data_IF_074420790772
#
_entry.id   IF_074420790772
#
_cell.length_a   1.000
_cell.length_b   1.000
_cell.length_c   1.000
_cell.angle_alpha   90.00
_cell.angle_beta   90.00
_cell.angle_gamma   90.00
#
_symmetry.space_group_name_H-M   'P 1'
#
loop_
_entity.id
_entity.type
_entity.pdbx_description
1 polymer ?
#
# COMPACT_ATOMS: atom_id res chain seq x y z
N UNK A 1 -0.81 -26.39 -2.89
CA UNK A 1 -0.89 -25.30 -2.43
C UNK A 1 -0.92 -24.19 -3.54
N UNK A 2 -1.41 -23.25 -3.20
CA UNK A 2 -1.45 -22.08 -4.68
C UNK A 2 -0.88 -20.75 -3.90
N UNK A 3 -0.13 -20.21 -4.81
CA UNK A 3 -0.02 -18.63 -4.38
C UNK A 3 -0.70 -17.62 -4.91
N UNK A 4 -1.44 -16.94 -4.12
CA UNK A 4 -2.48 -15.97 -4.17
C UNK A 4 -1.91 -14.63 -4.26
N UNK A 5 -0.71 -13.95 -4.12
CA UNK A 5 -0.35 -12.56 -4.82
C UNK A 5 1.19 -12.91 -4.40
N UNK A 6 2.20 -12.00 -4.87
CA UNK A 6 3.69 -11.94 -4.88
C UNK A 6 3.52 -10.03 -3.75
N UNK A 7 4.77 -9.87 -2.73
CA UNK A 7 4.54 -8.80 -2.07
C UNK A 7 6.38 -8.90 -2.07
N UNK A 8 6.81 -7.52 -2.35
CA UNK A 8 8.20 -7.83 -2.24
C UNK A 8 8.72 -7.03 -0.84
N UNK A 9 9.33 -7.34 -0.10
CA UNK A 9 9.46 -7.32 1.55
C UNK A 9 10.83 -6.62 1.81
N UNK A 10 10.35 -5.51 2.66
CA UNK A 10 11.68 -4.49 3.42
C UNK A 10 12.11 -3.75 2.16
N UNK A 11 13.66 -3.65 2.53
CA UNK A 11 13.99 -2.68 1.57
C UNK A 11 13.77 -3.17 0.12
N UNK A 12 13.82 -3.93 -0.21
CA UNK A 12 13.65 -4.51 -1.24
C UNK A 12 11.92 -3.85 -1.93
N UNK A 13 11.33 -3.96 -1.13
CA UNK A 13 9.64 -2.81 -1.57
C UNK A 13 10.32 -1.82 -1.84
N UNK A 14 10.63 -1.04 -0.65
CA UNK A 14 11.01 0.07 -0.93
C UNK A 14 11.77 0.67 -1.82
N UNK A 15 12.87 0.08 -2.49
CA UNK A 15 13.79 0.44 -3.33
C UNK A 15 12.92 0.44 -4.81
N UNK A 16 12.19 -1.25 -5.14
CA UNK A 16 11.26 -0.92 -6.11
C UNK A 16 10.12 0.22 -6.91
N UNK A 17 9.94 0.95 -5.54
CA UNK A 17 8.75 2.11 -5.45
C UNK A 17 9.63 3.29 -6.26
N UNK A 18 10.78 3.26 -6.37
CA UNK A 18 11.56 4.38 -7.24
C UNK A 18 12.50 3.70 -8.00
N UNK A 19 12.83 2.65 -8.19
CA UNK A 19 13.61 2.03 -9.00
C UNK A 19 12.89 1.06 -10.16
N UNK A 20 13.11 2.17 -11.42
CA UNK A 20 12.35 1.32 -12.36
C UNK A 20 12.98 0.22 -12.76
N UNK A 21 14.68 -0.32 -12.76
CA UNK A 21 15.32 -1.14 -13.31
C UNK A 21 14.55 -2.39 -12.56
N UNK A 22 15.03 -2.03 -11.12
CA UNK A 22 14.85 -3.31 -10.32
C UNK A 22 12.73 -3.68 -10.20
N UNK A 23 12.13 -2.65 -10.15
CA UNK A 23 10.48 -3.06 -10.13
C UNK A 23 10.28 -4.02 -11.41
N UNK A 24 10.76 -3.94 -13.00
CA UNK A 24 11.04 -4.14 -13.62
C UNK A 24 11.65 -6.07 -13.77
N UNK A 25 12.39 -6.02 -13.12
CA UNK A 25 13.43 -7.52 -13.04
C UNK A 25 12.74 -7.86 -12.25
N UNK A 26 12.09 -7.42 -10.83
CA UNK A 26 10.88 -8.38 -9.65
C UNK A 26 9.99 -8.60 -10.89
N UNK A 27 8.45 -7.86 -11.72
CA UNK A 27 7.63 -8.03 -12.39
C UNK A 27 8.02 -9.33 -13.44
N UNK A 28 8.86 -8.95 -14.25
CA UNK A 28 9.39 -9.95 -15.25
C UNK A 28 9.34 -11.49 -14.32
N UNK A 29 10.13 -11.43 -13.17
CA UNK A 29 10.36 -12.81 -12.46
C UNK A 29 8.88 -13.19 -11.89
N UNK A 30 7.82 -12.22 -11.65
CA UNK A 30 6.78 -12.36 -11.57
C UNK A 30 6.03 -13.23 -12.12
N UNK A 31 6.02 -12.52 -13.54
CA UNK A 31 5.36 -12.90 -14.75
C UNK A 31 5.94 -14.58 -15.23
N UNK A 32 7.00 -14.49 -15.05
CA UNK A 32 7.48 -16.39 -15.31
C UNK A 32 6.59 -17.26 -14.70
N UNK A 33 6.45 -17.04 -13.32
CA UNK A 33 5.73 -17.56 -12.75
C UNK A 33 4.51 -18.49 -13.34
N UNK A 34 3.91 -17.41 -14.09
CA UNK A 34 2.49 -18.06 -14.88
C UNK A 34 1.47 -17.57 -13.98
N UNK A 35 0.44 -17.85 -14.53
CA UNK A 35 -1.07 -17.47 -13.15
C UNK A 35 -1.20 -15.97 -13.17
N UNK A 36 -0.56 -14.95 -14.05
CA UNK A 36 -1.17 -13.38 -13.93
C UNK A 36 -0.87 -13.36 -12.35
N UNK A 37 -0.04 -13.67 -11.29
CA UNK A 37 -0.03 -13.73 -9.61
C UNK A 37 -0.25 -11.75 -9.77
N UNK A 38 -1.24 -11.50 -8.91
CA UNK A 38 -1.00 -10.28 -8.11
C UNK A 38 0.40 -9.68 -7.51
N UNK A 39 0.47 -8.47 -7.60
CA UNK A 39 1.45 -7.93 -7.26
C UNK A 39 0.99 -6.50 -6.21
N UNK A 40 1.17 -6.62 -4.81
CA UNK A 40 1.30 -5.61 -4.16
C UNK A 40 2.09 -4.84 -3.91
N UNK A 41 1.98 -3.62 -4.06
CA UNK A 41 2.38 -2.42 -4.08
C UNK A 41 1.53 -0.85 -3.46
N UNK A 42 1.98 0.42 -3.34
CA UNK A 42 1.77 1.46 -3.90
C UNK A 42 1.52 2.11 -4.85
N UNK A 43 0.08 2.54 -4.98
CA UNK A 43 -0.14 2.62 -6.18
C UNK A 43 0.74 4.09 -6.77
N UNK A 44 0.95 4.12 -8.03
CA UNK A 44 1.70 5.06 -8.79
C UNK A 44 3.23 4.97 -8.51
N UNK A 45 3.79 3.83 -8.29
CA UNK A 45 4.97 3.62 -7.92
C UNK A 45 5.79 3.29 -9.26
N UNK A 46 7.10 2.97 -9.59
CA UNK A 46 7.51 2.48 -10.74
C UNK A 46 7.09 0.59 -10.56
N UNK A 47 7.15 0.32 -9.22
CA UNK A 47 6.74 -1.44 -9.16
C UNK A 47 5.25 -1.52 -9.88
N UNK A 48 4.51 -0.46 -9.89
CA UNK A 48 3.11 -0.59 -9.93
C UNK A 48 3.08 -0.41 -11.48
N UNK A 49 3.99 0.58 -11.90
CA UNK A 49 3.88 0.55 -13.20
C UNK A 49 4.61 -0.72 -14.41
N UNK A 50 5.70 -1.31 -13.43
CA UNK A 50 6.24 -2.52 -14.28
C UNK A 50 5.54 -3.39 -13.90
N UNK A 51 4.70 -3.93 -13.04
CA UNK A 51 3.31 -4.79 -12.92
C UNK A 51 2.40 -4.79 -14.07
N UNK A 52 2.22 -3.53 -14.12
CA UNK A 52 1.05 -3.53 -15.50
C UNK A 52 1.32 -3.48 -16.68
N UNK A 53 2.95 -3.45 -17.00
CA UNK A 53 3.63 -3.18 -18.11
C UNK A 53 3.72 -5.05 -18.46
N UNK A 54 3.82 -5.72 -17.53
CA UNK A 54 4.34 -6.77 -17.61
C UNK A 54 3.12 -8.05 -17.36
N UNK A 55 2.21 -7.48 -17.71
CA UNK A 55 0.79 -7.26 -17.64
C UNK A 55 0.45 -8.12 -16.31
N UNK A 56 0.40 -7.98 -15.20
CA UNK A 56 0.08 -8.27 -14.16
C UNK A 56 -0.96 -7.56 -12.91
N UNK A 57 -1.95 -8.12 -12.26
CA UNK A 57 -2.74 -7.49 -11.63
C UNK A 57 -1.74 -6.59 -10.48
N UNK A 58 -1.83 -5.37 -10.55
CA UNK A 58 -1.29 -4.45 -9.37
C UNK A 58 -2.57 -4.09 -8.45
N UNK A 59 -2.43 -4.44 -7.34
CA UNK A 59 -2.80 -4.36 -6.38
C UNK A 59 -2.48 -3.22 -5.18
N UNK A 60 -3.33 -1.88 -5.02
CA UNK A 60 -2.58 -0.76 -4.22
C UNK A 60 -2.64 -1.15 -2.87
N UNK A 61 -2.08 -1.37 -2.61
CA UNK A 61 -1.88 -1.11 -0.80
C UNK A 61 -1.71 0.17 -0.04
N UNK A 62 -2.34 0.28 1.27
CA UNK A 62 -2.15 1.09 1.97
C UNK A 62 -1.60 0.53 3.17
N UNK A 63 -0.14 1.36 3.80
CA UNK A 63 0.67 1.10 5.12
C UNK A 63 -0.60 1.63 6.26
N UNK A 64 -1.42 1.16 7.06
CA UNK A 64 -1.93 1.61 8.30
C UNK A 64 -1.56 2.31 9.44
N UNK A 65 -0.48 1.68 9.52
CA UNK A 65 0.26 2.01 10.85
C UNK A 65 2.58 2.65 10.50
N UNK A 66 2.15 3.23 9.19
CA UNK A 66 2.98 4.21 9.01
C UNK A 66 2.73 5.76 8.60
N UNK A 67 3.59 6.63 8.99
CA UNK A 67 3.28 8.01 8.98
C UNK A 67 3.34 8.06 7.40
N UNK A 68 2.94 9.43 6.71
CA UNK A 68 2.90 9.24 5.38
C UNK A 68 3.45 10.73 5.10
N UNK A 69 3.92 11.55 4.42
CA UNK A 69 4.10 12.79 4.28
C UNK A 69 3.45 13.18 2.98
N UNK A 70 3.23 14.72 3.12
CA UNK A 70 2.12 15.13 2.08
C UNK A 70 2.73 14.98 0.60
N UNK A 71 3.84 14.79 0.46
CA UNK A 71 4.10 14.33 -1.19
C UNK A 71 3.72 12.51 -1.20
N UNK A 72 2.84 12.15 -0.65
CA UNK A 72 2.32 10.53 -0.51
C UNK A 72 3.42 9.64 0.12
N UNK A 73 5.06 10.30 -0.04
CA UNK A 73 6.04 9.22 0.69
C UNK A 73 5.69 8.86 2.16
N UNK A 74 6.11 7.27 2.07
CA UNK A 74 5.75 6.66 3.61
C UNK A 74 7.18 6.89 4.27
N UNK A 75 7.02 6.75 5.59
CA UNK A 75 7.98 6.94 6.60
C UNK A 75 7.72 5.28 7.45
N UNK A 76 9.08 4.74 6.55
CA UNK A 76 9.89 3.49 6.96
C UNK A 76 10.68 3.75 8.30
N UNK A 77 11.32 4.20 8.31
CA UNK A 77 12.43 4.26 9.39
C UNK A 77 12.52 5.45 10.64
N UNK A 78 12.10 5.25 11.79
CA UNK A 78 11.76 6.43 12.35
C UNK A 78 10.45 6.93 12.78
N UNK A 79 9.62 6.17 11.89
CA UNK A 79 8.15 6.20 12.09
C UNK A 79 7.45 6.53 13.55
N UNK A 80 8.29 5.58 14.69
CA UNK A 80 7.57 6.22 15.63
C UNK A 80 7.83 7.35 16.72
N UNK A 81 8.85 8.00 15.83
CA UNK A 81 8.47 9.43 16.07
C UNK A 81 7.57 10.67 15.81
N UNK A 82 6.53 9.93 15.02
CA UNK A 82 5.96 10.81 14.02
C UNK A 82 4.70 9.95 14.43
N UNK A 83 4.29 8.88 14.54
CA UNK A 83 3.01 8.52 14.63
C UNK A 83 2.67 7.40 16.38
N UNK A 84 2.22 7.47 16.65
CA UNK A 84 1.71 6.46 18.03
C UNK A 84 1.12 5.43 16.95
N UNK A 85 1.47 4.23 16.75
CA UNK A 85 0.86 3.58 16.51
C UNK A 85 -0.06 2.62 17.26
N UNK A 86 -1.14 3.05 17.91
CA UNK A 86 -2.41 2.40 18.83
C UNK A 86 -3.54 2.02 18.18
N UNK A 87 -4.43 1.15 18.19
CA UNK A 87 -5.17 0.55 17.82
C UNK A 87 -6.36 1.39 17.90
N UNK A 88 -6.39 2.57 18.19
CA UNK A 88 -7.58 3.89 18.23
C UNK A 88 -6.82 4.66 16.74
N UNK A 89 -5.95 4.93 16.65
CA UNK A 89 -4.37 5.87 16.16
C UNK A 89 -4.72 5.83 14.56
N UNK A 90 -4.45 4.39 14.61
CA UNK A 90 -4.54 3.51 13.43
C UNK A 90 -6.02 3.08 12.35
N UNK A 91 -6.43 2.85 13.49
CA UNK A 91 -8.12 2.06 12.69
C UNK A 91 -8.98 3.70 12.16
N UNK A 92 -8.45 4.78 13.05
CA UNK A 92 -9.27 5.95 12.47
C UNK A 92 -8.54 6.22 11.34
N UNK A 93 -7.21 6.41 11.22
CA UNK A 93 -6.38 6.89 9.85
C UNK A 93 -7.42 5.55 8.85
N UNK A 94 -7.67 4.96 8.94
CA UNK A 94 -8.02 3.74 7.72
C UNK A 94 -9.64 4.45 7.82
N UNK A 95 -10.33 4.27 8.62
CA UNK A 95 -11.38 4.91 8.74
C UNK A 95 -11.68 6.10 7.78
N UNK A 96 -10.82 7.50 8.01
CA UNK A 96 -10.63 8.18 7.02
C UNK A 96 -10.85 8.18 5.74
N UNK A 97 -9.72 7.13 5.45
CA UNK A 97 -8.99 6.55 3.88
C UNK A 97 -10.57 5.92 3.33
N UNK A 98 -11.13 4.92 3.92
CA UNK A 98 -12.74 4.70 3.58
C UNK A 98 -13.79 5.78 3.04
N UNK A 99 -13.94 6.59 4.48
CA UNK A 99 -15.09 7.37 3.94
C UNK A 99 -14.61 8.67 2.79
N UNK A 100 -13.11 8.70 2.77
CA UNK A 100 -12.80 10.23 2.46
C UNK A 100 -12.12 9.78 1.22
N UNK A 101 -11.42 8.80 0.98
CA UNK A 101 -10.19 8.37 0.30
C UNK A 101 -9.06 8.97 0.26
N UNK A 102 -9.00 9.23 1.22
CA UNK A 102 -7.84 10.54 1.87
C UNK A 102 -6.85 9.98 3.29
N UNK A 103 -5.81 10.53 3.72
CA UNK A 103 -5.33 10.42 4.88
C UNK A 103 -4.82 11.78 5.58
N UNK A 104 -4.50 11.67 6.39
CA UNK A 104 -3.61 13.10 6.73
C UNK A 104 -2.17 12.74 6.93
N UNK A 105 -1.24 13.61 6.59
CA UNK A 105 -0.07 13.56 6.14
C UNK A 105 0.93 14.30 7.68
N UNK A 106 1.98 13.68 7.80
CA UNK A 106 2.54 14.21 8.74
C UNK A 106 2.69 16.01 9.02
N UNK A 107 2.51 16.53 8.34
CA UNK A 107 2.15 18.14 7.65
C UNK A 107 1.32 18.61 8.07
N UNK A 108 0.16 17.98 7.77
CA UNK A 108 -1.42 18.08 8.13
C UNK A 108 -1.88 18.50 6.94
N UNK A 109 -1.33 18.10 6.13
CA UNK A 109 -2.38 18.37 4.79
C UNK A 109 -2.97 16.78 4.14
N UNK A 110 -4.42 16.69 4.09
CA UNK A 110 -5.17 15.65 3.55
C UNK A 110 -4.30 15.42 2.00
N UNK A 111 -4.28 13.92 2.17
CA UNK A 111 -3.01 13.44 0.91
C UNK A 111 -4.54 12.11 0.31
N UNK A 112 -4.72 12.15 -1.22
CA UNK A 112 -5.65 11.47 -1.53
C UNK A 112 -4.64 9.68 -1.52
N UNK A 113 -5.27 8.44 -0.80
CA UNK A 113 -4.44 7.14 -1.45
C UNK A 113 -5.70 6.68 -2.35
N UNK A 114 -4.89 5.67 -3.23
CA UNK A 114 -5.72 4.65 -3.55
C UNK A 114 -5.08 3.40 -2.90
N UNK A 115 -6.19 2.66 -2.66
CA UNK A 115 -5.89 1.72 -1.62
C UNK A 115 -6.91 0.22 -2.06
N UNK A 116 -7.08 -0.72 -2.15
CA UNK A 116 -7.58 -2.03 -2.41
C UNK A 116 -7.45 -2.78 -1.19
N UNK A 117 -6.13 -3.17 -0.54
CA UNK A 117 -5.73 -3.37 0.66
C UNK A 117 -4.71 -2.52 1.36
N UNK A 118 -4.95 -3.04 2.65
CA UNK A 118 -4.18 -2.64 4.02
C UNK A 118 -3.39 -3.44 4.68
N UNK A 119 -2.21 -2.67 4.41
CA UNK A 119 -1.04 -3.40 5.41
C UNK A 119 -0.80 -2.65 6.71
N UNK A 120 -0.55 -4.01 7.85
CA UNK A 120 -0.19 -3.59 9.39
C UNK A 120 1.00 -4.61 9.54
N UNK A 121 2.42 -4.05 9.81
CA UNK A 121 3.64 -4.31 9.92
C UNK A 121 3.75 -5.20 11.28
N UNK A 122 4.09 -6.33 10.91
CA UNK A 122 4.31 -7.64 12.39
C UNK A 122 5.29 -6.51 13.27
N UNK A 123 5.91 -5.94 13.13
CA UNK A 123 6.96 -5.30 13.93
C UNK A 123 6.44 -3.84 14.62
N UNK A 124 5.44 -3.69 14.48
CA UNK A 124 4.69 -2.69 15.33
C UNK A 124 4.22 -3.24 16.29
N UNK A 125 4.67 -2.65 17.46
CA UNK A 125 4.30 -3.55 18.88
C UNK A 125 2.47 -3.25 18.85
N UNK A 126 1.95 -4.31 19.40
CA UNK A 126 0.39 -4.62 19.33
C UNK A 126 -0.14 -4.82 17.78
N UNK A 127 0.46 -5.19 17.36
CA UNK A 127 0.39 -5.32 15.69
C UNK A 127 -0.99 -6.25 15.45
N UNK A 128 -1.56 -7.73 16.22
CA UNK A 128 -2.52 -8.25 16.33
C UNK A 128 -3.74 -7.42 16.26
N UNK A 129 -3.49 -6.58 17.84
CA UNK A 129 -4.79 -5.90 18.16
C UNK A 129 -5.19 -4.99 17.17
N UNK A 130 -3.85 -3.81 16.71
CA UNK A 130 -4.28 -3.40 15.45
C UNK A 130 -4.98 -3.54 14.36
N UNK A 131 -4.62 -4.82 13.92
CA UNK A 131 -5.26 -5.62 12.77
C UNK A 131 -6.37 -5.79 12.47
N UNK A 132 -7.30 -6.01 13.77
CA UNK A 132 -8.78 -6.37 14.46
C UNK A 132 -9.44 -5.49 14.47
N UNK A 133 -8.63 -4.12 14.92
CA UNK A 133 -9.57 -2.71 14.86
C UNK A 133 -9.30 -2.16 13.68
N UNK A 134 -8.55 -2.44 12.82
CA UNK A 134 -8.46 -1.88 11.52
C UNK A 134 -9.45 -2.46 10.86
N UNK A 135 -9.40 -3.71 10.65
CA UNK A 135 -10.76 -4.76 10.28
C UNK A 135 -12.33 -4.29 10.42
N UNK A 136 -12.59 -4.11 12.04
CA UNK A 136 -13.62 -3.71 12.52
C UNK A 136 -13.89 -2.25 11.57
N UNK A 137 -13.09 -1.11 12.04
CA UNK A 137 -13.15 0.18 11.46
C UNK A 137 -13.62 0.01 9.72
N UNK A 138 -13.04 -1.15 8.96
CA UNK A 138 -13.56 -1.12 7.65
C UNK A 138 -14.98 -1.36 7.66
N UNK A 139 -15.13 -2.65 8.30
CA UNK A 139 -16.38 -2.86 8.41
C UNK A 139 -17.58 -2.35 8.65
N UNK A 140 -17.15 -0.97 9.96
CA UNK A 140 -18.14 -0.79 10.33
C UNK A 140 -18.83 0.70 9.02
N UNK A 141 -17.76 1.17 8.17
CA UNK A 141 -18.18 1.77 7.02
C UNK A 141 -18.47 0.70 6.25
N UNK A 142 -19.19 -0.56 5.93
CA UNK A 142 -19.77 -0.85 5.49
C UNK A 142 -19.23 -1.51 4.44
N UNK A 143 -17.36 -1.94 4.39
CA UNK A 143 -16.87 -2.47 3.06
C UNK A 143 -16.48 -3.83 3.67
N UNK A 144 -16.79 -5.08 3.14
CA UNK A 144 -16.46 -6.38 3.36
C UNK A 144 -14.97 -6.93 2.84
N UNK A 145 -14.34 -6.74 4.45
CA UNK A 145 -13.05 -7.39 4.07
C UNK A 145 -12.90 -8.75 3.92
N UNK A 146 -12.24 -9.52 2.64
CA UNK A 146 -12.33 -10.55 2.46
C UNK A 146 -10.91 -10.81 1.72
N UNK A 147 -10.79 -12.12 1.40
CA UNK A 147 -9.79 -12.62 0.72
C UNK A 147 -9.91 -13.28 -0.62
N UNK A 148 -10.91 -13.04 -1.23
CA UNK A 148 -12.15 -13.91 -2.39
C UNK A 148 -12.06 -13.11 -2.88
N UNK A 149 -11.55 -13.09 -4.50
CA UNK A 149 -11.48 -12.76 -5.79
C UNK A 149 -11.05 -11.21 -5.56
N UNK A 150 -9.61 -11.07 -5.51
CA UNK A 150 -8.87 -9.95 -6.35
C UNK A 150 -9.30 -9.98 -7.76
N UNK A 151 -10.37 -10.13 -8.70
CA UNK A 151 -10.71 -10.10 -9.64
C UNK A 151 -9.92 -9.30 -10.86
N UNK A 152 -8.81 -9.39 -11.63
CA UNK A 152 -8.26 -8.28 -12.58
C UNK A 152 -9.06 -7.07 -12.78
N UNK A 153 -10.63 -7.41 -13.07
CA UNK A 153 -11.61 -6.94 -13.60
C UNK A 153 -11.90 -5.90 -12.60
N UNK A 154 -11.87 -5.74 -11.17
CA UNK A 154 -12.58 -4.95 -10.40
C UNK A 154 -11.41 -3.79 -9.93
N UNK A 155 -10.45 -3.69 -10.23
CA UNK A 155 -9.18 -2.65 -10.30
C UNK A 155 -9.87 -1.52 -10.71
N UNK A 156 -10.88 -1.11 -11.74
CA UNK A 156 -11.20 0.01 -11.68
C UNK A 156 -10.17 1.41 -11.16
N UNK A 157 -9.24 1.72 -11.67
CA UNK A 157 -8.27 2.87 -10.40
C UNK A 157 -9.38 4.12 -10.18
N UNK A 158 -9.81 4.07 -8.87
CA UNK A 158 -10.55 4.64 -7.97
C UNK A 158 -9.23 5.82 -8.13
N UNK A 159 -9.85 6.93 -8.83
CA UNK A 159 -8.93 8.37 -9.27
C UNK A 159 -7.29 8.00 -9.52
N UNK A 160 -7.21 8.69 -11.05
CA UNK A 160 -5.85 8.90 -11.77
C UNK A 160 -4.86 9.68 -10.12
N UNK A 161 -4.12 9.15 -9.99
CA UNK A 161 -3.35 9.61 -8.88
C UNK A 161 -1.66 9.43 -9.67
N UNK A 162 -1.34 10.42 -10.45
CA UNK A 162 -0.24 9.97 -10.95
C UNK A 162 0.81 10.97 -12.07
N UNK A 163 -0.05 12.15 -11.79
CA UNK A 163 0.77 13.34 -12.88
C UNK A 163 1.22 14.42 -11.77
N UNK A 164 2.69 13.71 -11.07
CA UNK A 164 3.45 15.14 -10.53
C UNK A 164 4.16 14.95 -9.37
N UNK A 165 4.04 13.33 -8.69
CA UNK A 165 5.05 13.01 -7.75
C UNK A 165 6.29 13.13 -7.85
N UNK A 166 7.57 14.65 -7.24
CA UNK A 166 8.40 14.58 -7.51
C UNK A 166 9.38 13.14 -6.75
N UNK A 167 10.34 12.93 -8.03
CA UNK A 167 11.53 11.58 -7.25
C UNK A 167 11.80 11.68 -5.52
N UNK A 168 11.47 11.01 -5.20
CA UNK A 168 12.06 11.12 -3.65
C UNK A 168 13.45 11.23 -4.09
N UNK A 169 13.93 12.84 -3.17
CA UNK A 169 15.26 12.90 -3.38
C UNK A 169 16.02 11.83 -2.24
N UNK A 170 16.62 11.14 -2.64
CA UNK A 170 17.38 10.44 -1.49
C UNK A 170 17.69 9.71 -0.36
N UNK A 171 16.89 8.24 -0.30
CA UNK A 171 17.33 7.88 0.86
C UNK A 171 18.66 6.53 0.92
N UNK A 172 19.74 7.35 1.19
CA UNK A 172 20.93 6.84 1.51
C UNK A 172 21.29 7.08 2.51
#
# INVERSE_FOLDING_TARGET
MELHHVKPHGALYMMALDDAGLARAIAEAVARLGGALPVYTLAGSEMWQAAQAAGLPAVPEFFADRPMHSDGSVVMFGWQEHLDATPETVSERVRSLVATGSVTSLEGASVPVTATTVCVHADTPGAGEIGAAVRAAIEAEGVAVGGEGISPATAEPALAWAAGLPKSAGLL
#
